data_IF_691843644340
#
_entry.id   IF_691843644340
#
_cell.length_a   1.000
_cell.length_b   1.000
_cell.length_c   1.000
_cell.angle_alpha   90.00
_cell.angle_beta   90.00
_cell.angle_gamma   90.00
#
_symmetry.space_group_name_H-M   'P 1'
#
loop_
_entity.id
_entity.type
_entity.pdbx_description
1 polymer ?
#
# COMPACT_ATOMS: atom_id res chain seq x y z
N UNK A 1 -31.40 23.89 -9.28
CA UNK A 1 -31.22 22.06 -9.80
C UNK A 1 -31.88 20.86 -9.18
N UNK A 2 -32.84 20.54 -9.76
CA UNK A 2 -33.81 19.41 -9.27
C UNK A 2 -32.77 18.18 -8.82
N UNK A 3 -31.76 18.34 -9.20
CA UNK A 3 -31.18 17.08 -8.43
C UNK A 3 -28.90 17.15 -8.96
N UNK A 4 -28.95 17.58 -7.67
CA UNK A 4 -27.79 18.39 -7.74
C UNK A 4 -26.81 16.96 -7.72
N UNK A 5 -27.25 16.25 -7.03
CA UNK A 5 -26.35 14.54 -7.01
C UNK A 5 -25.71 13.69 -8.64
N UNK A 6 -26.83 14.56 -9.56
CA UNK A 6 -26.46 13.47 -10.92
C UNK A 6 -25.32 13.73 -11.13
N UNK A 7 -25.13 15.07 -11.52
CA UNK A 7 -23.50 15.67 -12.04
C UNK A 7 -22.44 14.55 -11.41
N UNK A 8 -22.18 14.84 -10.11
CA UNK A 8 -20.77 14.31 -9.14
C UNK A 8 -20.97 12.46 -9.84
N UNK A 9 -22.58 11.99 -9.68
CA UNK A 9 -22.67 10.51 -10.18
C UNK A 9 -22.37 10.28 -11.58
N UNK A 10 -22.04 10.47 -12.58
CA UNK A 10 -22.02 10.95 -13.78
C UNK A 10 -20.30 10.92 -13.75
N UNK A 11 -20.09 12.05 -13.09
CA UNK A 11 -18.59 12.16 -13.57
C UNK A 11 -17.90 11.21 -12.53
N UNK A 12 -18.12 10.49 -11.27
CA UNK A 12 -17.21 9.24 -10.83
C UNK A 12 -17.57 8.26 -11.84
N UNK A 13 -18.80 7.41 -12.25
CA UNK A 13 -19.12 6.45 -12.97
C UNK A 13 -17.82 6.42 -14.66
N UNK A 14 -18.31 7.44 -14.56
CA UNK A 14 -16.75 8.29 -16.05
C UNK A 14 -15.46 8.05 -15.51
N UNK A 15 -14.95 8.72 -14.69
CA UNK A 15 -13.97 7.97 -13.84
C UNK A 15 -13.22 7.09 -13.32
N UNK A 16 -14.33 6.19 -13.07
CA UNK A 16 -13.86 4.96 -12.81
C UNK A 16 -13.85 3.94 -14.54
N UNK A 17 -14.81 4.20 -15.36
CA UNK A 17 -14.35 3.04 -16.26
C UNK A 17 -13.21 4.11 -17.09
N UNK A 18 -12.94 5.57 -17.16
CA UNK A 18 -11.70 5.73 -17.67
C UNK A 18 -10.56 5.26 -17.40
N UNK A 19 -10.42 4.52 -16.01
CA UNK A 19 -9.20 4.52 -15.09
C UNK A 19 -9.09 2.72 -15.31
N UNK A 20 -10.07 1.63 -16.35
CA UNK A 20 -10.12 0.81 -16.65
C UNK A 20 -9.46 0.51 -18.34
N UNK A 21 -9.40 1.83 -18.82
CA UNK A 21 -8.76 2.31 -20.08
C UNK A 21 -7.48 2.71 -20.02
N UNK A 22 -7.63 4.13 -19.00
CA UNK A 22 -5.91 4.57 -19.24
C UNK A 22 -5.65 4.12 -17.87
N UNK A 23 -4.32 3.70 -17.72
CA UNK A 23 -3.62 3.45 -16.43
C UNK A 23 -3.20 4.16 -15.57
N UNK A 24 -3.05 5.19 -15.68
CA UNK A 24 -2.32 6.28 -14.67
C UNK A 24 -1.99 6.37 -13.07
N UNK A 25 -1.41 6.10 -13.00
CA UNK A 25 -1.28 6.56 -11.45
C UNK A 25 -1.08 8.08 -10.88
N UNK A 26 -2.75 8.44 -10.73
CA UNK A 26 -2.67 10.12 -9.78
C UNK A 26 -2.36 10.43 -8.77
N UNK A 27 -1.28 11.23 -8.10
CA UNK A 27 -1.03 10.76 -6.91
C UNK A 27 -2.24 11.60 -6.04
N UNK A 28 -1.84 11.09 -4.86
CA UNK A 28 -2.83 11.26 -4.06
C UNK A 28 -3.05 12.99 -3.49
N UNK A 29 -1.69 13.80 -3.56
CA UNK A 29 -1.85 15.02 -3.48
C UNK A 29 -2.99 15.60 -4.60
N UNK A 30 -2.81 15.36 -5.47
CA UNK A 30 -3.64 16.36 -6.33
C UNK A 30 -5.51 15.99 -6.02
N UNK A 31 -5.57 15.43 -4.97
CA UNK A 31 -7.31 15.28 -4.80
C UNK A 31 -7.22 16.01 -3.89
N UNK A 32 -5.48 16.30 -2.64
CA UNK A 32 -5.70 17.12 -1.84
C UNK A 32 -6.07 18.73 -1.94
N UNK A 33 -5.32 19.27 -2.75
CA UNK A 33 -5.28 20.33 -3.98
C UNK A 33 -6.95 20.73 -4.22
N UNK A 34 -7.32 19.63 -5.04
CA UNK A 34 -8.54 19.79 -5.42
C UNK A 34 -9.44 20.20 -4.62
N UNK A 35 -9.58 19.38 -3.19
CA UNK A 35 -10.07 19.77 -1.97
C UNK A 35 -9.95 21.12 -1.66
N UNK A 36 -8.87 21.86 -1.47
CA UNK A 36 -8.89 23.16 -1.44
C UNK A 36 -9.54 24.05 -1.99
N UNK A 37 -8.77 23.34 -3.03
CA UNK A 37 -9.80 24.69 -3.82
C UNK A 37 -11.09 24.70 -4.32
N UNK A 38 -11.89 23.77 -3.92
CA UNK A 38 -13.28 23.59 -3.64
C UNK A 38 -13.75 24.55 -2.62
N UNK A 39 -12.97 24.74 -1.51
CA UNK A 39 -13.29 25.00 -0.27
C UNK A 39 -13.38 27.00 -0.63
N UNK A 40 -12.55 27.26 -1.55
CA UNK A 40 -12.03 28.92 -1.89
C UNK A 40 -12.60 29.02 -3.24
N UNK A 41 -13.08 28.45 -4.13
CA UNK A 41 -14.09 28.78 -5.37
C UNK A 41 -15.14 29.15 -4.97
N UNK A 42 -14.90 30.41 -5.91
CA UNK A 42 -16.53 31.08 -6.16
C UNK A 42 -17.48 30.52 -6.76
N UNK A 43 -18.41 30.67 -6.30
CA UNK A 43 -20.03 29.55 -7.06
C UNK A 43 -19.90 28.73 -8.43
N UNK A 44 -19.20 29.50 -9.63
CA UNK A 44 -19.32 28.72 -10.72
C UNK A 44 -18.05 28.35 -11.31
N UNK A 45 -17.01 28.29 -10.51
CA UNK A 45 -15.37 27.91 -10.33
C UNK A 45 -15.80 26.26 -9.67
N UNK A 46 -16.79 26.84 -8.35
CA UNK A 46 -16.81 25.51 -7.16
C UNK A 46 -17.37 24.54 -8.47
N UNK A 47 -18.21 24.97 -9.25
CA UNK A 47 -19.00 23.34 -10.08
C UNK A 47 -18.28 22.94 -11.15
N UNK A 48 -17.34 23.56 -11.63
CA UNK A 48 -16.53 23.32 -12.50
C UNK A 48 -15.57 22.08 -11.61
N UNK A 49 -14.86 22.68 -10.57
CA UNK A 49 -13.91 22.09 -10.02
C UNK A 49 -14.60 20.78 -9.23
N UNK A 50 -16.01 20.51 -8.65
CA UNK A 50 -16.51 19.74 -8.38
C UNK A 50 -16.89 18.74 -8.99
N UNK A 51 -17.25 18.52 -10.49
CA UNK A 51 -17.47 17.90 -11.68
C UNK A 51 -15.32 16.94 -11.79
N UNK A 52 -14.00 18.29 -11.74
CA UNK A 52 -13.21 17.45 -12.02
C UNK A 52 -13.13 16.62 -10.80
N UNK A 53 -13.06 16.48 -9.28
CA UNK A 53 -13.03 16.18 -8.22
C UNK A 53 -13.70 14.91 -8.15
N UNK A 54 -14.90 15.02 -8.80
CA UNK A 54 -15.35 13.53 -8.53
C UNK A 54 -14.98 12.81 -9.38
N UNK A 55 -14.43 13.12 -11.04
CA UNK A 55 -13.95 12.45 -11.83
C UNK A 55 -12.64 12.02 -11.67
N UNK A 56 -12.13 12.74 -10.93
CA UNK A 56 -10.31 12.41 -10.21
C UNK A 56 -10.70 10.97 -8.86
N UNK A 57 -11.92 11.51 -8.23
CA UNK A 57 -12.40 10.39 -7.38
C UNK A 57 -12.66 9.00 -7.26
N UNK A 58 -13.09 9.07 -8.56
CA UNK A 58 -13.81 7.92 -9.22
C UNK A 58 -12.53 6.78 -9.94
N UNK A 59 -12.30 7.81 -10.74
CA UNK A 59 -10.48 7.09 -11.24
C UNK A 59 -9.67 6.49 -10.20
N UNK A 60 -9.48 7.71 -8.88
CA UNK A 60 -8.68 7.19 -7.63
C UNK A 60 -9.29 5.93 -7.01
N UNK A 61 -10.43 5.61 -6.62
CA UNK A 61 -11.00 4.46 -6.26
C UNK A 61 -11.05 3.45 -6.95
N UNK A 62 -11.20 3.21 -8.37
CA UNK A 62 -10.88 2.04 -8.96
C UNK A 62 -9.46 1.19 -8.61
N UNK A 63 -10.01 -0.13 -7.73
CA UNK A 63 -8.47 -0.36 -7.42
C UNK A 63 -8.27 -1.19 -9.23
N UNK A 64 -7.02 -1.58 -9.41
CA UNK A 64 -6.67 -1.85 -10.59
C UNK A 64 -7.30 -3.86 -10.57
N UNK A 65 -8.06 -4.07 -11.23
CA UNK A 65 -8.52 -5.69 -11.18
C UNK A 65 -7.25 -6.52 -10.88
N UNK A 66 -7.59 -7.74 -10.13
CA UNK A 66 -6.58 -8.67 -9.79
C UNK A 66 -6.52 -9.89 -11.06
N UNK A 67 -7.37 -9.98 -12.03
CA UNK A 67 -7.63 -10.95 -13.14
C UNK A 67 -6.33 -11.18 -14.14
N UNK A 68 -5.14 -10.67 -13.75
CA UNK A 68 -4.26 -10.38 -14.90
C UNK A 68 -3.17 -11.33 -13.88
N UNK A 69 -3.31 -11.82 -12.65
CA UNK A 69 -2.20 -12.39 -11.74
C UNK A 69 -2.88 -13.89 -11.60
N UNK A 70 -1.68 -14.65 -11.51
CA UNK A 70 -1.66 -15.87 -11.42
C UNK A 70 -0.56 -16.65 -10.74
N UNK A 71 -1.18 -17.68 -9.94
CA UNK A 71 -0.02 -18.47 -9.19
C UNK A 71 0.92 -18.55 -9.64
N UNK A 72 1.96 -18.62 -8.92
CA UNK A 72 3.64 -18.92 -9.42
C UNK A 72 3.99 -19.54 -8.44
N UNK A 73 4.90 -20.49 -8.58
CA UNK A 73 5.97 -21.45 -7.57
C UNK A 73 7.08 -20.63 -7.17
N UNK A 74 7.29 -20.06 -7.51
CA UNK A 74 8.74 -18.90 -7.82
C UNK A 74 8.31 -17.73 -8.16
N UNK A 75 9.08 -16.47 -6.99
CA UNK A 75 9.07 -14.86 -7.28
C UNK A 75 9.98 -14.61 -6.73
N UNK A 76 10.11 -13.39 -7.56
CA UNK A 76 11.64 -12.66 -6.74
C UNK A 76 10.93 -11.50 -6.61
N UNK A 77 10.85 -10.74 -5.48
CA UNK A 77 10.61 -9.25 -5.67
C UNK A 77 10.96 -8.34 -4.29
N UNK A 78 11.44 -6.75 -4.74
CA UNK A 78 11.81 -6.03 -3.14
C UNK A 78 10.48 -5.49 -3.70
N UNK A 79 10.28 -5.37 -1.91
CA UNK A 79 8.62 -4.24 -1.37
C UNK A 79 9.24 -3.20 -0.26
N UNK A 80 8.61 -2.72 -0.33
CA UNK A 80 8.79 -1.52 0.75
C UNK A 80 7.53 -1.80 1.86
N UNK A 81 7.98 -2.39 3.02
CA UNK A 81 6.99 -3.02 4.10
C UNK A 81 5.59 -1.41 4.19
N UNK A 82 5.08 -1.12 4.07
CA UNK A 82 3.62 -0.88 4.43
C UNK A 82 2.91 -0.93 6.41
N UNK A 83 3.16 -1.32 6.75
CA UNK A 83 2.44 -2.15 8.09
C UNK A 83 2.91 -2.84 9.31
N UNK A 84 2.89 -2.62 9.65
CA UNK A 84 3.76 -2.97 11.18
C UNK A 84 3.68 -4.53 11.32
N UNK A 85 4.80 -5.55 10.98
CA UNK A 85 4.80 -6.59 10.80
C UNK A 85 3.98 -7.51 11.98
N UNK A 86 3.40 -8.64 12.14
CA UNK A 86 2.47 -9.32 13.30
C UNK A 86 2.92 -10.59 13.23
N UNK A 87 3.32 -11.08 14.22
CA UNK A 87 3.76 -12.05 14.76
C UNK A 87 2.62 -12.99 15.18
N UNK A 88 2.62 -14.06 14.68
CA UNK A 88 1.69 -15.71 14.82
C UNK A 88 2.14 -16.81 14.42
N UNK A 89 2.16 -17.23 16.25
CA UNK A 89 3.22 -18.58 16.01
C UNK A 89 4.35 -18.65 15.62
N UNK A 90 5.30 -19.56 14.58
CA UNK A 90 5.89 -19.17 14.22
C UNK A 90 6.03 -18.21 12.22
N UNK A 91 5.40 -17.49 12.18
CA UNK A 91 5.28 -16.76 10.80
C UNK A 91 4.88 -15.44 11.62
N UNK A 92 5.73 -14.86 10.83
CA UNK A 92 5.71 -13.19 10.48
C UNK A 92 4.76 -12.77 9.27
N UNK A 93 4.21 -11.77 9.36
CA UNK A 93 3.17 -11.88 8.42
C UNK A 93 2.82 -9.96 8.30
N UNK A 94 3.03 -9.59 6.95
CA UNK A 94 3.01 -7.79 6.61
C UNK A 94 2.35 -7.63 5.50
N UNK A 95 2.43 -6.77 5.03
CA UNK A 95 2.00 -6.12 3.91
C UNK A 95 3.13 -5.41 3.61
N UNK A 96 3.32 -5.66 1.94
CA UNK A 96 4.42 -4.68 1.46
C UNK A 96 3.98 -3.75 -0.15
N UNK A 97 4.63 -3.12 -0.49
CA UNK A 97 4.20 -2.50 -1.89
C UNK A 97 5.15 -2.69 -2.07
N UNK A 98 5.25 -3.59 -3.62
CA UNK A 98 6.07 -4.11 -4.87
C UNK A 98 6.63 -2.81 -5.58
N UNK A 99 8.21 -2.72 -5.14
CA UNK A 99 8.87 -2.07 -6.20
C UNK A 99 9.33 -2.50 -7.26
N UNK A 100 10.09 -3.55 -7.09
CA UNK A 100 10.72 -4.44 -8.48
C UNK A 100 10.41 -5.58 -8.19
N UNK A 101 9.78 -6.78 -9.61
CA UNK A 101 9.80 -8.27 -9.37
C UNK A 101 9.96 -8.44 -10.89
N UNK A 102 10.56 -9.52 -10.47
CA UNK A 102 10.66 -10.54 -11.62
C UNK A 102 8.87 -11.02 -12.44
N UNK A 103 8.23 -10.93 -11.48
CA UNK A 103 6.49 -11.10 -12.24
C UNK A 103 5.72 -9.37 -12.38
N UNK A 104 6.18 -8.91 -13.55
CA UNK A 104 5.57 -7.29 -13.68
C UNK A 104 4.32 -6.87 -13.21
N UNK A 105 3.51 -8.33 -13.33
CA UNK A 105 1.99 -7.86 -12.56
C UNK A 105 1.75 -7.37 -11.30
N UNK A 106 3.07 -8.15 -10.71
CA UNK A 106 2.87 -7.35 -9.28
C UNK A 106 3.57 -5.92 -8.69
N UNK A 107 4.00 -5.33 -9.92
CA UNK A 107 4.97 -3.38 -9.72
C UNK A 107 4.07 -2.75 -9.03
N UNK A 108 3.67 -2.09 -8.42
CA UNK A 108 3.25 -1.19 -7.57
C UNK A 108 2.23 -1.70 -6.99
N UNK A 109 1.80 -3.18 -6.68
CA UNK A 109 0.74 -3.76 -5.96
C UNK A 109 1.15 -3.64 -4.15
N UNK A 110 0.16 -4.32 -3.60
CA UNK A 110 0.12 -4.29 -2.31
C UNK A 110 0.10 -5.69 -2.06
N UNK A 111 1.21 -6.54 -1.63
CA UNK A 111 0.96 -7.60 -1.48
C UNK A 111 0.98 -8.62 0.29
N UNK A 112 0.73 -9.44 0.27
CA UNK A 112 0.54 -9.75 1.89
C UNK A 112 2.18 -10.81 1.50
N UNK A 113 2.59 -10.07 2.74
CA UNK A 113 3.84 -11.69 2.94
C UNK A 113 4.17 -12.20 3.73
N UNK A 114 4.50 -13.38 3.95
CA UNK A 114 4.16 -14.58 5.10
C UNK A 114 5.38 -15.12 5.03
N UNK A 115 6.03 -14.41 5.97
CA UNK A 115 7.68 -15.22 6.31
C UNK A 115 7.77 -16.38 6.83
N UNK A 116 8.13 -17.64 7.50
CA UNK A 116 8.52 -18.25 8.19
C UNK A 116 9.91 -17.92 9.14
N UNK A 117 9.87 -17.78 10.65
CA UNK A 117 11.11 -17.79 11.70
C UNK A 117 11.47 -18.59 12.23
N UNK A 118 12.06 -19.65 12.60
CA UNK A 118 12.06 -20.31 13.90
C UNK A 118 12.12 -19.43 15.64
N UNK A 119 13.05 -17.91 15.65
CA UNK A 119 12.75 -17.08 16.17
C UNK A 119 11.46 -15.64 16.15
N UNK A 120 10.27 -16.16 16.67
CA UNK A 120 10.04 -14.80 15.69
C UNK A 120 9.66 -13.59 16.56
N UNK A 121 10.76 -13.66 18.02
CA UNK A 121 10.05 -13.14 18.68
C UNK A 121 11.35 -11.88 19.07
N UNK A 122 12.44 -12.38 18.13
CA UNK A 122 13.51 -11.53 18.36
C UNK A 122 13.30 -10.26 16.82
N UNK A 123 12.50 -10.42 16.08
CA UNK A 123 12.39 -10.01 14.78
C UNK A 123 12.30 -8.18 15.59
N UNK A 124 13.16 -7.22 14.99
CA UNK A 124 13.23 -6.02 14.95
C UNK A 124 12.22 -5.35 14.10
N UNK A 125 11.39 -4.02 14.89
CA UNK A 125 10.08 -3.59 14.17
C UNK A 125 10.79 -3.27 13.11
N UNK A 126 10.42 -3.88 11.52
CA UNK A 126 10.77 -3.00 10.40
C UNK A 126 9.65 -2.35 9.35
N UNK A 127 9.00 -1.50 9.91
CA UNK A 127 8.42 -1.22 8.79
C UNK A 127 8.67 0.04 8.21
N UNK A 128 8.12 0.26 7.06
CA UNK A 128 8.75 1.50 5.73
C UNK A 128 10.42 1.06 5.43
N UNK A 129 10.99 -0.58 5.86
CA UNK A 129 12.45 -0.61 5.26
C UNK A 129 11.79 -1.78 3.82
N UNK A 130 12.97 -1.75 3.21
CA UNK A 130 12.93 -2.91 2.15
C UNK A 130 13.21 -4.69 2.51
N UNK A 131 12.63 -5.07 1.84
CA UNK A 131 12.79 -6.26 2.15
C UNK A 131 12.88 -7.15 0.51
N UNK A 132 14.12 -7.90 0.19
CA UNK A 132 13.65 -8.74 -0.94
C UNK A 132 13.88 -9.64 -0.36
N UNK A 133 13.08 -10.51 -1.35
CA UNK A 133 12.56 -11.62 -0.78
C UNK A 133 12.02 -12.23 -2.08
N UNK A 134 12.62 -14.61 -2.13
CA UNK A 134 12.05 -14.80 -2.98
C UNK A 134 11.06 -16.23 -2.04
N UNK A 135 10.18 -16.37 -3.24
CA UNK A 135 8.70 -17.25 -2.52
C UNK A 135 8.07 -17.63 -3.69
N UNK A 136 6.71 -18.16 -3.51
CA UNK A 136 5.57 -18.23 -3.65
C UNK A 136 4.98 -17.67 -3.69
N UNK A 137 4.03 -17.23 -4.98
CA UNK A 137 3.01 -16.54 -5.00
C UNK A 137 1.41 -17.22 -5.04
N UNK A 138 0.86 -16.82 -4.34
CA UNK A 138 -0.17 -17.11 -3.91
C UNK A 138 -1.39 -16.15 -3.91
N UNK A 139 -2.49 -16.37 -5.16
CA UNK A 139 -3.87 -15.68 -4.94
C UNK A 139 -4.77 -16.32 -4.20
N UNK A 140 -5.31 -15.82 -3.06
CA UNK A 140 -6.61 -16.13 -2.15
C UNK A 140 -7.88 -14.89 -2.67
N UNK A 141 -9.11 -15.03 -3.30
CA UNK A 141 -9.87 -14.58 -3.21
C UNK A 141 -10.03 -12.88 -3.97
N UNK A 142 -9.25 -11.96 -2.89
CA UNK A 142 -8.91 -10.59 -3.46
C UNK A 142 -7.61 -10.26 -2.49
N UNK A 143 -6.67 -11.39 -2.30
CA UNK A 143 -5.45 -11.26 -1.66
C UNK A 143 -4.40 -11.96 -2.34
N UNK A 144 -3.53 -10.94 -2.94
CA UNK A 144 -1.93 -11.37 -3.63
C UNK A 144 -1.02 -11.84 -1.94
N UNK A 145 -0.93 -13.10 -2.10
CA UNK A 145 -0.15 -13.78 -1.11
C UNK A 145 1.43 -14.04 -1.60
N UNK A 146 2.33 -14.24 -1.03
CA UNK A 146 3.93 -14.63 -0.97
C UNK A 146 4.37 -14.92 0.30
N UNK A 147 4.40 -16.32 -0.55
CA UNK A 147 5.55 -17.05 1.18
C UNK A 147 6.81 -17.34 0.97
N UNK A 148 7.36 -16.16 1.69
CA UNK A 148 9.07 -16.35 1.51
C UNK A 148 9.49 -17.52 1.81
N UNK A 149 10.35 -18.15 1.18
CA UNK A 149 11.39 -19.06 1.29
C UNK A 149 12.76 -18.28 1.73
N UNK A 150 13.43 -17.01 1.39
CA UNK A 150 14.63 -16.32 1.80
C UNK A 150 14.04 -14.83 1.49
N UNK A 151 14.76 -14.50 2.22
CA UNK A 151 14.72 -12.44 2.76
C UNK A 151 16.01 -12.33 3.49
N UNK A 152 15.85 -10.90 2.90
CA UNK A 152 16.96 -9.79 3.32
C UNK A 152 16.01 -8.57 3.32
N UNK A 153 16.03 -7.93 4.79
CA UNK A 153 15.54 -6.48 5.03
C UNK A 153 16.89 -5.67 5.05
N UNK A 154 16.76 -4.70 4.18
CA UNK A 154 17.71 -3.37 4.42
C UNK A 154 16.57 -2.08 4.81
N UNK A 155 17.94 -2.22 6.18
CA UNK A 155 16.99 -0.99 6.81
C UNK A 155 17.73 0.22 6.85
N UNK A 156 18.55 0.36 5.84
CA UNK A 156 19.55 1.91 6.31
C UNK A 156 18.78 3.07 5.80
N UNK A 157 17.62 3.16 5.51
CA UNK A 157 16.71 3.91 4.96
C UNK A 157 15.28 4.40 5.99
N UNK A 158 14.77 3.66 6.91
CA UNK A 158 14.18 3.79 7.74
C UNK A 158 14.09 5.16 8.79
N UNK A 159 13.50 5.67 8.75
CA UNK A 159 13.56 6.82 10.05
C UNK A 159 12.98 6.57 10.95
N UNK A 160 11.89 5.72 11.28
CA UNK A 160 11.92 5.08 12.18
C UNK A 160 12.77 4.17 13.65
N UNK A 161 14.05 3.94 12.94
CA UNK A 161 15.17 2.66 13.61
C UNK A 161 15.08 3.72 15.02
N UNK A 162 15.79 4.77 14.49
CA UNK A 162 16.09 5.39 16.05
C UNK A 162 15.00 5.70 17.36
N UNK A 163 13.70 5.89 16.80
CA UNK A 163 12.67 5.68 17.65
C UNK A 163 12.63 4.27 18.43
N UNK A 164 13.23 3.12 17.42
CA UNK A 164 12.45 2.37 18.46
C UNK A 164 13.78 1.32 19.11
N UNK A 165 14.80 1.81 18.44
CA UNK A 165 16.42 1.59 19.51
C UNK A 165 15.97 2.56 20.33
N UNK A 166 15.71 3.47 20.67
CA UNK A 166 15.45 3.89 22.12
C UNK A 166 14.10 3.79 23.08
N UNK A 167 13.14 3.32 22.33
CA UNK A 167 12.46 2.36 22.82
C UNK A 167 12.88 1.03 23.96
N UNK A 168 13.36 0.23 23.14
CA UNK A 168 14.69 -0.72 23.38
C UNK A 168 15.46 -0.56 24.37
N UNK A 169 16.40 0.57 24.39
CA UNK A 169 16.86 0.89 25.31
C UNK A 169 16.42 1.26 26.56
N UNK A 170 15.60 1.93 26.48
CA UNK A 170 14.77 2.24 27.38
C UNK A 170 14.26 1.08 28.14
N UNK A 171 13.55 0.56 27.63
CA UNK A 171 13.43 -0.99 28.01
C UNK A 171 14.23 -1.75 28.69
N UNK A 172 15.28 -1.77 28.46
CA UNK A 172 16.53 -2.35 29.06
C UNK A 172 17.32 -2.02 30.04
N UNK A 173 17.42 -0.81 30.35
CA UNK A 173 17.33 0.17 31.54
C UNK A 173 16.46 -0.16 32.96
N UNK A 174 15.58 -0.47 32.53
CA UNK A 174 14.22 -0.62 32.98
C UNK A 174 14.04 -1.98 33.72
N UNK A 175 15.05 -3.06 32.89
CA UNK A 175 14.94 -4.63 33.33
C UNK A 175 16.22 -5.02 34.27
N UNK A 176 17.18 -3.89 33.89
CA UNK A 176 18.05 -3.99 35.12
C UNK A 176 18.11 -3.75 36.70
N UNK A 177 16.90 -2.70 37.03
CA UNK A 177 16.74 -2.20 38.15
C UNK A 177 15.54 -3.14 38.98
N UNK A 178 15.14 -4.19 38.87
CA UNK A 178 14.11 -5.32 39.54
C UNK A 178 15.31 -6.23 39.71
#
# INVERSE_FOLDING_TARGET
>A
MKYPFFIPFIFISTGIILKELINIELPLIFLLILSLALLIAKREIALITLAIFSLVLGYSINEKSLNNIQNKKSVALQCKVIDIPTVYKKQIKFYCKVNQSDYKELLNRKVKVILFSKEPENLKVFLFSEVNLTGRLKLYKNSINVYGYSYKIKNDNNPFIYLLELKNKLKENFKEKV
#
